data_IF_453010196955
#
_entry.id   IF_453010196955
#
_cell.length_a   1.000
_cell.length_b   1.000
_cell.length_c   1.000
_cell.angle_alpha   90.00
_cell.angle_beta   90.00
_cell.angle_gamma   90.00
#
_symmetry.space_group_name_H-M   'P 1'
#
loop_
_entity.id
_entity.type
_entity.pdbx_description
1 polymer ?
#
# COMPACT_ATOMS: atom_id res chain seq x y z
N UNK A 1 -2.14 -15.43 15.46
CA UNK A 1 -1.21 -14.47 15.07
C UNK A 1 -0.46 -14.63 13.54
N UNK A 2 -0.66 -13.69 13.26
CA UNK A 2 -0.05 -13.70 12.05
C UNK A 2 1.20 -12.88 12.45
N UNK A 3 2.21 -13.82 12.73
CA UNK A 3 3.96 -13.24 13.06
C UNK A 3 3.99 -13.33 11.51
N UNK A 4 4.28 -11.94 11.11
CA UNK A 4 5.26 -11.27 9.94
C UNK A 4 5.50 -10.20 10.09
N UNK A 5 6.89 -9.52 10.09
CA UNK A 5 7.67 -8.35 10.35
C UNK A 5 8.00 -7.81 11.32
N UNK A 6 8.94 -8.85 11.99
CA UNK A 6 10.12 -7.57 12.36
C UNK A 6 11.12 -8.07 11.13
N UNK A 7 11.56 -6.10 10.77
CA UNK A 7 12.60 -6.18 10.30
C UNK A 7 13.88 -6.07 11.31
N UNK A 8 15.16 -7.38 10.79
CA UNK A 8 15.86 -7.70 11.43
C UNK A 8 17.02 -6.97 11.96
N UNK A 9 16.84 -5.81 10.82
CA UNK A 9 18.55 -4.55 10.77
C UNK A 9 17.45 -3.32 11.51
N UNK A 10 16.41 -3.24 11.33
CA UNK A 10 16.49 -2.04 12.29
C UNK A 10 15.94 -0.50 11.44
N UNK A 11 15.88 -1.08 9.71
CA UNK A 11 16.22 0.20 8.59
C UNK A 11 14.98 0.79 8.85
N UNK A 12 15.31 2.14 8.19
CA UNK A 12 13.88 3.02 8.44
C UNK A 12 13.32 2.63 6.73
N UNK A 13 12.28 2.24 6.68
CA UNK A 13 11.76 1.52 5.09
C UNK A 13 10.99 3.15 5.06
N UNK A 14 11.07 3.61 3.79
CA UNK A 14 9.98 4.88 3.18
C UNK A 14 9.56 4.30 2.32
N UNK A 15 8.09 4.64 2.47
CA UNK A 15 6.92 4.40 1.28
C UNK A 15 6.49 5.83 0.96
N UNK A 16 6.44 5.79 -0.77
CA UNK A 16 5.99 6.32 -1.63
C UNK A 16 4.83 6.11 -2.53
N UNK A 17 3.72 6.94 -2.89
CA UNK A 17 2.75 6.55 -3.89
C UNK A 17 3.12 7.45 -5.26
N UNK A 18 3.34 6.69 -6.42
CA UNK A 18 3.90 7.30 -7.52
C UNK A 18 2.82 7.25 -8.40
N UNK A 19 1.49 6.38 -7.81
CA UNK A 19 0.51 7.12 -8.92
C UNK A 19 -0.83 6.71 -7.91
N UNK A 20 -1.29 7.94 -8.10
CA UNK A 20 -2.80 7.72 -7.15
C UNK A 20 -3.54 7.09 -8.02
N UNK A 21 -5.10 6.33 -7.41
CA UNK A 21 -6.12 5.44 -7.88
C UNK A 21 -7.07 6.23 -8.54
N UNK A 22 -8.05 6.40 -9.81
CA UNK A 22 -8.63 6.74 -10.28
C UNK A 22 -9.64 6.83 -9.75
N UNK A 23 -10.21 6.28 -8.90
CA UNK A 23 -11.50 6.50 -8.03
C UNK A 23 -11.83 6.00 -6.60
N UNK A 24 -10.38 6.82 -5.81
CA UNK A 24 -10.35 6.81 -4.45
C UNK A 24 -9.00 7.62 -4.47
N UNK A 25 -8.35 7.41 -3.17
CA UNK A 25 -7.24 7.93 -2.57
C UNK A 25 -6.42 7.12 -1.88
N UNK A 26 -4.96 6.42 -2.16
CA UNK A 26 -3.96 6.04 -1.59
C UNK A 26 -3.06 6.81 -0.40
N UNK A 27 -2.94 6.62 0.73
CA UNK A 27 -1.72 7.68 1.17
C UNK A 27 -1.27 6.45 2.19
N UNK A 28 0.16 7.09 2.17
CA UNK A 28 1.07 6.35 3.38
C UNK A 28 0.89 6.82 5.02
N UNK A 29 0.56 5.96 6.01
CA UNK A 29 0.33 6.05 6.85
C UNK A 29 1.64 5.18 7.87
N UNK A 30 2.94 5.62 8.17
CA UNK A 30 3.62 5.06 8.32
C UNK A 30 4.41 3.92 7.66
N UNK A 31 4.45 2.31 7.75
CA UNK A 31 4.15 1.24 6.66
C UNK A 31 3.18 0.69 6.27
N UNK A 32 1.98 1.52 5.99
CA UNK A 32 1.00 0.78 5.42
C UNK A 32 0.16 1.71 4.59
N UNK A 33 -0.39 1.79 3.69
CA UNK A 33 -1.22 2.27 2.68
C UNK A 33 -2.58 2.53 2.93
N UNK A 34 -3.62 3.42 3.13
CA UNK A 34 -4.77 3.36 3.36
C UNK A 34 -5.20 3.74 2.32
N UNK A 35 -6.13 2.96 1.75
CA UNK A 35 -6.81 2.99 0.29
C UNK A 35 -7.98 3.94 1.07
N UNK A 36 -8.64 5.15 0.46
CA UNK A 36 -10.15 5.43 0.37
C UNK A 36 -10.74 5.55 -0.81
N UNK A 37 -11.52 4.79 -1.46
CA UNK A 37 -12.73 4.55 -2.39
C UNK A 37 -13.21 5.85 -2.16
N UNK A 38 -13.39 6.50 -3.58
CA UNK A 38 -14.84 7.70 -3.68
C UNK A 38 -16.16 6.95 -3.42
N UNK A 39 -16.95 8.33 -2.60
CA UNK A 39 -18.29 7.81 -2.15
C UNK A 39 -18.96 7.13 -3.46
N UNK A 40 -19.87 5.58 -3.13
CA UNK A 40 -20.55 4.98 -3.99
C UNK A 40 -19.88 4.40 -4.92
N UNK A 41 -18.46 4.51 -4.67
CA UNK A 41 -17.64 3.38 -5.92
C UNK A 41 -17.38 2.15 -5.49
N UNK A 42 -17.96 1.16 -6.65
CA UNK A 42 -17.99 -0.17 -7.05
C UNK A 42 -17.17 -0.74 -8.06
N UNK A 43 -15.90 -1.42 -7.90
CA UNK A 43 -15.12 -1.52 -8.87
C UNK A 43 -14.11 -1.94 -8.73
N UNK A 44 -13.20 -1.96 -9.70
CA UNK A 44 -11.38 -2.07 -9.23
C UNK A 44 -10.87 -0.89 -9.75
N UNK A 45 -9.67 -0.54 -8.57
CA UNK A 45 -9.17 0.86 -8.88
C UNK A 45 -7.43 0.14 -8.73
N UNK A 46 -6.70 1.30 -9.33
CA UNK A 46 -5.23 0.69 -9.05
C UNK A 46 -4.28 1.80 -8.70
N UNK A 47 -3.15 1.31 -7.89
CA UNK A 47 -2.35 2.43 -7.57
C UNK A 47 -0.80 1.76 -7.22
N UNK A 48 0.19 2.91 -7.84
CA UNK A 48 1.49 1.92 -7.49
C UNK A 48 2.16 2.88 -6.69
N UNK A 49 3.08 2.03 -5.98
CA UNK A 49 4.12 2.97 -5.05
C UNK A 49 5.28 2.18 -5.16
N UNK A 50 6.91 2.93 -4.61
CA UNK A 50 7.83 2.31 -4.21
C UNK A 50 8.25 2.30 -2.98
N UNK A 51 9.15 1.04 -2.40
CA UNK A 51 9.37 1.42 -1.27
C UNK A 51 11.13 1.59 -1.26
N UNK A 52 11.97 2.20 -0.20
CA UNK A 52 13.48 2.32 -0.65
C UNK A 52 13.71 2.01 1.16
N UNK A 53 14.92 1.11 1.10
CA UNK A 53 15.30 0.61 2.05
C UNK A 53 16.72 1.52 2.98
N UNK A 54 16.41 2.44 2.47
CA UNK A 54 17.52 3.44 3.21
C UNK A 54 19.42 3.17 2.72
N UNK A 55 19.16 1.41 2.38
CA UNK A 55 20.47 1.22 2.17
C UNK A 55 20.66 1.36 0.45
N UNK A 56 20.07 1.71 -0.31
CA UNK A 56 19.85 1.74 -1.86
C UNK A 56 18.90 0.78 -2.56
N UNK A 57 18.43 0.18 -2.05
CA UNK A 57 17.43 -0.81 -2.66
C UNK A 57 15.99 0.15 -2.33
N UNK A 58 15.14 -0.44 -3.59
CA UNK A 58 14.38 0.40 -4.22
C UNK A 58 13.55 -0.81 -4.84
N UNK A 59 11.62 -0.43 -4.50
CA UNK A 59 11.17 -1.41 -5.36
C UNK A 59 9.59 -1.15 -5.64
N UNK A 60 9.16 -1.02 -6.77
CA UNK A 60 7.77 -0.45 -7.20
C UNK A 60 6.92 -2.00 -7.07
N UNK A 61 5.56 -1.30 -6.76
CA UNK A 61 4.71 -2.19 -6.73
C UNK A 61 3.63 -1.75 -7.36
N UNK A 62 2.21 -2.03 -8.15
CA UNK A 62 1.40 -1.80 -8.38
C UNK A 62 -0.22 -2.83 -7.45
N UNK A 63 -0.76 -2.23 -6.91
CA UNK A 63 -2.17 -2.66 -6.39
C UNK A 63 -3.03 -2.41 -7.12
N UNK A 64 -3.94 -3.30 -7.00
CA UNK A 64 -5.31 -3.55 -7.60
C UNK A 64 -6.34 -3.86 -6.47
N UNK A 65 -6.57 -3.07 -6.21
CA UNK A 65 -8.00 -2.71 -4.70
C UNK A 65 -9.63 -3.02 -5.92
N UNK A 66 -10.33 -4.30 -5.36
CA UNK A 66 -11.84 -4.15 -5.98
C UNK A 66 -12.88 -3.79 -4.64
N UNK A 67 -13.28 -3.31 -5.20
CA UNK A 67 -14.25 -2.45 -4.03
C UNK A 67 -15.46 -2.90 -4.52
N UNK A 68 -16.12 -3.72 -3.03
CA UNK A 68 -17.70 -4.30 -3.47
C UNK A 68 -18.00 -3.39 -2.56
N UNK A 69 -20.03 -3.01 -3.19
CA UNK A 69 -21.00 -2.21 -2.27
C UNK A 69 -21.04 -2.49 -0.86
N UNK A 70 -19.99 -3.21 0.04
CA UNK A 70 -20.15 -2.66 1.54
C UNK A 70 -19.19 -2.73 2.39
N UNK A 71 -17.73 -2.04 1.48
CA UNK A 71 -16.43 -1.39 2.07
C UNK A 71 -16.50 -0.43 1.96
N UNK A 72 -16.26 0.18 3.38
CA UNK A 72 -15.64 1.06 3.95
C UNK A 72 -14.21 1.63 3.55
N UNK A 73 -13.24 2.69 4.05
CA UNK A 73 -11.76 2.85 3.57
C UNK A 73 -10.94 1.03 4.13
N UNK A 74 -10.79 0.62 2.82
CA UNK A 74 -9.89 -0.45 3.13
C UNK A 74 -8.56 -0.33 3.83
N UNK A 75 -8.00 -0.78 4.43
CA UNK A 75 -6.84 -0.87 5.09
C UNK A 75 -6.09 -2.22 4.38
N UNK A 76 -4.87 -1.75 3.28
CA UNK A 76 -4.08 -2.97 2.00
C UNK A 76 -2.69 -2.71 3.17
N UNK A 77 -2.55 -4.12 3.25
CA UNK A 77 -1.32 -4.82 3.60
C UNK A 77 -0.22 -4.57 2.44
N UNK A 78 0.89 -4.04 2.66
CA UNK A 78 2.22 -5.00 1.58
C UNK A 78 2.07 -5.64 1.52
N UNK A 79 2.90 -6.76 0.36
CA UNK A 79 3.54 -7.66 0.45
C UNK A 79 4.87 -7.04 0.95
N UNK A 80 5.32 -7.75 2.14
CA UNK A 80 6.76 -7.32 2.29
C UNK A 80 8.04 -7.90 0.79
N UNK A 81 8.77 -7.44 0.81
CA UNK A 81 9.38 -7.68 -0.40
C UNK A 81 10.37 -8.72 0.83
N UNK A 82 10.37 -9.81 1.15
CA UNK A 82 11.57 -10.52 1.36
C UNK A 82 12.92 -10.67 0.55
N UNK A 83 13.88 -9.89 0.64
CA UNK A 83 15.04 -10.46 0.27
C UNK A 83 15.80 -11.75 0.89
#
# INVERSE_FOLDING_TARGET
VLANDSDPDGDALTISITSQPGHGAATVNNLQIVYTPNADFVGSDSFTYTIVDGKGGNATATVTVTVSAQSGSQMIYLPLIEQ
#
